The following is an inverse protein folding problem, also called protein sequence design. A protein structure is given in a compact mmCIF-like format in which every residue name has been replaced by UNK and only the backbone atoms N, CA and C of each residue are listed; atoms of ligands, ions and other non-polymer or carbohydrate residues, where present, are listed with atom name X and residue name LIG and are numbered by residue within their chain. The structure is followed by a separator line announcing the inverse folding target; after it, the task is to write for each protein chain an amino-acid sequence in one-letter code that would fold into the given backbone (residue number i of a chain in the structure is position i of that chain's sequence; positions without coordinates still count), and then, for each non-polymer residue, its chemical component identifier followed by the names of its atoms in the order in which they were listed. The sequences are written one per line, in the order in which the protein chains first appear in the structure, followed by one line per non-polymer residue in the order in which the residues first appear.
data_IF_888868837631
#
_entry.id   IF_888868837631
#
_cell.length_a   1.000
_cell.length_b   1.000
_cell.length_c   1.000
_cell.angle_alpha   90.00
_cell.angle_beta   90.00
_cell.angle_gamma   90.00
#
_symmetry.space_group_name_H-M   'P 1'
#
loop_
_entity.id
_entity.type
_entity.pdbx_description
1 polymer ?
#
# COMPACT_ATOMS: atom_id res chain seq x y z
N UNK A 1 1.24 11.60 25.87
CA UNK A 1 0.92 12.50 24.46
C UNK A 1 1.00 13.84 24.36
N UNK A 2 2.43 14.20 23.67
CA UNK A 2 2.52 15.53 24.10
C UNK A 2 2.23 16.23 22.61
N UNK A 3 1.57 17.58 22.62
CA UNK A 3 0.79 18.22 21.15
C UNK A 3 2.19 18.64 20.25
N UNK A 4 3.65 18.19 20.68
CA UNK A 4 5.03 17.97 19.55
C UNK A 4 5.02 16.93 18.61
N UNK A 5 3.91 15.85 19.65
CA UNK A 5 4.65 14.40 18.61
C UNK A 5 3.38 14.52 17.80
N UNK A 6 2.23 15.48 17.77
CA UNK A 6 1.39 15.03 17.15
C UNK A 6 1.34 16.11 15.96
N UNK A 7 1.98 17.45 16.39
CA UNK A 7 2.40 18.65 14.99
C UNK A 7 3.96 17.49 14.14
N UNK A 8 4.65 17.00 15.21
CA UNK A 8 5.47 16.18 14.16
C UNK A 8 4.66 15.30 13.33
N UNK A 9 4.32 14.54 13.71
CA UNK A 9 3.20 13.46 12.78
C UNK A 9 2.51 13.94 11.46
N UNK A 10 1.25 15.17 12.35
CA UNK A 10 1.29 15.97 11.16
C UNK A 10 1.79 16.37 9.51
N UNK A 11 2.87 16.74 9.93
CA UNK A 11 4.31 17.15 9.22
C UNK A 11 4.15 16.14 8.60
N UNK A 12 4.77 14.87 8.71
CA UNK A 12 5.26 13.31 7.92
C UNK A 12 4.03 13.01 6.99
N UNK A 13 2.50 12.86 7.91
CA UNK A 13 1.37 12.62 6.84
C UNK A 13 1.09 13.14 5.80
N UNK A 14 1.11 14.82 6.26
CA UNK A 14 1.33 15.91 4.80
C UNK A 14 2.20 16.05 4.00
N UNK A 15 3.37 15.94 3.80
CA UNK A 15 4.69 15.50 2.86
C UNK A 15 4.50 13.80 2.48
N UNK A 16 3.98 12.94 2.93
CA UNK A 16 3.47 11.68 2.41
C UNK A 16 2.37 11.57 1.92
N UNK A 17 1.21 12.84 1.80
CA UNK A 17 0.06 12.82 0.96
C UNK A 17 0.40 13.42 -0.17
N UNK A 18 1.17 14.61 -0.08
CA UNK A 18 1.76 15.41 -1.46
C UNK A 18 2.25 15.20 -2.14
N UNK A 19 3.33 14.03 -2.06
CA UNK A 19 4.56 13.47 -2.47
C UNK A 19 3.73 13.02 -3.88
N UNK A 20 3.25 11.85 -3.97
CA UNK A 20 2.56 11.34 -5.63
C UNK A 20 2.18 12.56 -6.08
N UNK A 21 1.34 13.63 -5.81
CA UNK A 21 1.02 14.63 -6.53
C UNK A 21 1.57 15.54 -7.43
N UNK A 22 3.05 16.04 -6.31
CA UNK A 22 4.30 16.47 -7.12
C UNK A 22 4.83 15.80 -8.10
N UNK A 23 5.42 14.29 -7.68
CA UNK A 23 5.79 13.60 -8.57
C UNK A 23 5.16 13.63 -10.19
N UNK A 24 3.82 13.53 -9.81
CA UNK A 24 2.95 13.33 -10.98
C UNK A 24 2.93 14.41 -11.99
N UNK A 25 3.17 15.67 -11.57
CA UNK A 25 3.46 17.13 -11.82
C UNK A 25 4.39 17.46 -12.52
N UNK A 26 5.69 16.49 -11.90
CA UNK A 26 6.62 16.63 -12.30
C UNK A 26 6.87 15.81 -13.33
N UNK A 27 6.68 14.47 -13.65
CA UNK A 27 6.78 13.79 -14.48
C UNK A 27 6.22 14.42 -16.10
N UNK A 28 4.31 14.66 -15.84
CA UNK A 28 3.82 15.39 -16.60
C UNK A 28 4.27 16.42 -17.15
N UNK A 29 5.47 17.56 -16.43
CA UNK A 29 6.32 18.78 -17.35
C UNK A 29 7.19 18.15 -17.87
N UNK A 30 7.57 17.04 -17.46
CA UNK A 30 8.68 17.00 -18.82
C UNK A 30 8.40 15.24 -19.74
N UNK A 31 7.59 15.49 -19.82
CA UNK A 31 7.17 14.56 -20.64
C UNK A 31 5.90 15.38 -22.01
N UNK A 32 5.51 16.24 -21.88
CA UNK A 32 4.75 17.23 -22.70
C UNK A 32 5.28 18.07 -23.66
N UNK A 33 5.58 17.37 -25.40
CA UNK A 33 5.73 17.88 -26.26
C UNK A 33 4.41 19.13 -26.39
N UNK A 34 4.42 20.36 -25.96
CA UNK A 34 3.20 20.40 -26.67
C UNK A 34 3.06 21.00 -27.76
N UNK A 35 3.33 21.12 -28.63
CA UNK A 35 3.11 21.31 -29.95
C UNK A 35 2.55 19.97 -30.80
N UNK A 36 2.88 18.89 -29.99
CA UNK A 36 2.65 17.88 -30.57
C UNK A 36 1.35 17.33 -29.60
N UNK A 37 0.96 17.80 -28.21
CA UNK A 37 -0.18 17.67 -27.61
C UNK A 37 -1.58 19.10 -28.14
N UNK A 38 -1.21 20.02 -28.49
CA UNK A 38 -2.04 20.80 -29.01
C UNK A 38 -2.49 20.64 -30.47
N UNK A 39 -2.17 19.72 -31.43
CA UNK A 39 -2.25 18.88 -32.56
C UNK A 39 -3.28 17.73 -32.69
N UNK A 40 -2.46 17.16 -31.09
CA UNK A 40 -3.23 15.58 -31.14
C UNK A 40 -4.70 16.07 -30.42
N UNK A 41 -4.91 17.38 -29.52
CA UNK A 41 -6.27 17.09 -28.74
C UNK A 41 -7.17 17.81 -29.98
N UNK A 42 -6.35 18.63 -31.07
CA UNK A 42 -7.45 19.19 -32.14
C UNK A 42 -8.18 18.25 -33.05
N UNK A 43 -7.33 16.83 -33.33
CA UNK A 43 -7.41 15.70 -34.10
C UNK A 43 -8.31 14.72 -33.23
N UNK A 44 -8.27 14.54 -32.29
CA UNK A 44 -8.94 13.54 -31.36
C UNK A 44 -9.35 14.33 -29.70
N UNK A 45 -10.72 14.21 -29.67
CA UNK A 45 -10.93 14.78 -28.36
C UNK A 45 -10.60 13.68 -27.42
N UNK A 46 -9.51 13.65 -26.36
CA UNK A 46 -9.15 12.58 -26.19
C UNK A 46 -9.90 12.95 -24.04
N UNK A 47 -10.47 11.79 -23.69
CA UNK A 47 -11.13 12.53 -22.23
C UNK A 47 -9.73 12.99 -21.23
N UNK A 48 -10.64 14.27 -20.87
CA UNK A 48 -9.65 14.70 -19.97
C UNK A 48 -9.14 14.32 -18.52
N UNK A 49 -8.26 14.67 -18.83
CA UNK A 49 -7.38 14.13 -17.99
C UNK A 49 -7.73 14.43 -16.56
N UNK A 50 -7.30 13.32 -15.53
CA UNK A 50 -8.01 13.60 -14.63
C UNK A 50 -7.09 12.78 -13.52
N UNK A 51 -6.40 13.41 -11.84
CA UNK A 51 -5.97 13.19 -11.01
C UNK A 51 -7.11 13.08 -9.51
N UNK A 52 -7.12 11.77 -8.58
CA UNK A 52 -7.50 12.16 -7.20
C UNK A 52 -6.69 11.66 -6.20
N UNK A 53 -6.43 12.17 -5.32
CA UNK A 53 -6.20 11.11 -3.85
C UNK A 53 -7.04 11.40 -3.04
N UNK A 54 -7.69 10.17 -2.71
CA UNK A 54 -8.52 10.09 -1.45
C UNK A 54 -7.89 8.97 -0.24
N UNK A 55 -8.60 9.46 1.03
CA UNK A 55 -8.15 8.19 2.30
C UNK A 55 -9.39 7.67 2.90
N UNK A 56 -8.56 6.83 3.68
CA UNK A 56 -9.49 6.10 4.65
C UNK A 56 -9.02 5.74 5.68
N UNK A 57 -9.50 5.60 6.86
CA UNK A 57 -8.75 5.22 7.83
C UNK A 57 -9.50 3.71 8.36
N UNK A 58 -8.90 2.66 9.09
CA UNK A 58 -9.45 1.49 9.76
C UNK A 58 -8.81 1.46 11.03
N UNK A 59 -9.42 0.97 12.02
CA UNK A 59 -8.67 0.87 13.44
C UNK A 59 -8.54 -0.12 13.67
N UNK A 60 -7.27 -1.11 14.51
CA UNK A 60 -6.94 -2.26 15.46
C UNK A 60 -6.34 -2.16 16.41
N UNK A 61 -6.92 -2.25 17.40
CA UNK A 61 -6.53 -2.24 18.98
C UNK A 61 -6.24 -0.34 19.19
N UNK A 62 -5.00 -0.20 19.83
CA UNK A 62 -4.46 0.61 19.60
C UNK A 62 -3.46 1.94 18.67
N UNK A 63 -3.41 1.39 17.05
CA UNK A 63 -3.17 1.63 15.97
C UNK A 63 -4.61 2.07 15.04
N UNK A 64 -4.13 2.88 14.31
CA UNK A 64 -5.02 3.45 12.90
C UNK A 64 -3.91 3.02 11.51
N UNK A 65 -4.44 2.32 10.47
CA UNK A 65 -4.12 2.42 9.38
C UNK A 65 -4.47 3.61 8.89
N UNK A 66 -3.69 4.41 8.07
CA UNK A 66 -4.41 5.44 7.13
C UNK A 66 -4.22 4.92 5.74
N UNK A 67 -5.02 4.61 5.09
CA UNK A 67 -5.23 4.47 3.59
C UNK A 67 -4.81 5.48 3.06
N UNK A 68 -4.05 5.64 1.30
CA UNK A 68 -4.26 6.68 0.75
C UNK A 68 -4.17 5.47 -0.91
N UNK A 69 -5.30 6.17 -1.39
CA UNK A 69 -5.38 5.86 -2.45
C UNK A 69 -5.44 6.94 -3.64
N UNK A 70 -4.47 6.92 -5.08
CA UNK A 70 -4.21 7.58 -6.11
C UNK A 70 -4.98 6.92 -7.00
N UNK A 71 -5.42 7.86 -7.74
CA UNK A 71 -5.95 7.70 -9.23
C UNK A 71 -5.32 8.38 -10.59
N UNK A 72 -5.09 8.26 -11.36
CA UNK A 72 -4.64 9.12 -12.71
C UNK A 72 -5.36 8.60 -14.00
N UNK A 73 -5.96 9.28 -14.71
CA UNK A 73 -6.36 8.74 -15.96
C UNK A 73 -5.59 10.06 -16.73
N UNK A 74 -4.67 9.69 -17.91
CA UNK A 74 -3.77 10.20 -18.77
C UNK A 74 -4.61 10.13 -20.45
N UNK A 75 -6.00 9.87 -20.84
CA UNK A 75 -6.41 9.80 -21.58
C UNK A 75 -6.35 7.87 -22.43
N UNK A 76 -6.01 7.03 -21.51
CA UNK A 76 -5.78 5.64 -22.43
C UNK A 76 -7.11 5.12 -22.08
N UNK A 77 -6.86 3.49 -22.17
CA UNK A 77 -8.05 2.63 -21.66
C UNK A 77 -8.61 2.76 -20.55
N UNK A 78 -8.35 3.02 -19.38
CA UNK A 78 -8.63 2.79 -18.22
C UNK A 78 -7.61 4.14 -17.48
N UNK A 79 -7.72 4.00 -15.98
CA UNK A 79 -6.33 5.08 -15.02
C UNK A 79 -5.54 3.87 -14.52
N UNK A 80 -4.81 4.21 -14.08
CA UNK A 80 -4.10 3.93 -12.96
C UNK A 80 -4.12 4.12 -11.48
N UNK A 81 -4.47 3.11 -10.79
CA UNK A 81 -4.56 3.34 -9.24
C UNK A 81 -3.56 2.90 -8.01
N UNK A 82 -3.04 3.90 -7.40
CA UNK A 82 -1.72 3.06 -7.01
C UNK A 82 -2.87 3.07 -5.14
N UNK A 83 -2.26 2.28 -4.11
CA UNK A 83 -2.78 2.18 -2.70
C UNK A 83 -1.29 3.17 -2.10
N UNK A 84 -1.15 3.52 -1.01
CA UNK A 84 -0.18 3.46 -0.29
C UNK A 84 -1.00 3.18 1.63
N UNK A 85 -0.75 2.43 2.80
CA UNK A 85 -1.09 2.15 3.67
C UNK A 85 0.32 2.46 5.05
N UNK A 86 0.07 3.10 5.80
CA UNK A 86 0.80 3.51 6.67
C UNK A 86 -0.08 2.93 8.43
N UNK A 87 0.48 2.34 8.91
CA UNK A 87 -0.12 2.33 10.58
C UNK A 87 0.70 3.16 11.30
N UNK A 88 -0.27 3.74 12.27
CA UNK A 88 0.22 4.63 13.23
C UNK A 88 -0.18 4.09 14.62
N UNK A 89 1.17 4.33 15.76
CA UNK A 89 0.37 3.88 17.08
C UNK A 89 -0.19 5.08 17.39
N UNK A 90 -1.40 5.38 17.84
CA UNK A 90 -2.44 6.32 18.66
C UNK A 90 -1.79 6.45 19.85
N UNK A 91 -1.47 5.55 20.83
CA UNK A 91 -0.69 6.30 22.10
C UNK A 91 0.33 7.26 22.28
N UNK A 92 1.58 6.45 21.42
CA UNK A 92 2.52 7.59 20.97
C UNK A 92 2.35 8.51 19.79
N UNK A 93 1.50 8.36 18.93
CA UNK A 93 1.13 9.50 17.86
C UNK A 93 2.20 9.14 17.03
N UNK A 94 2.64 7.48 16.58
CA UNK A 94 4.03 7.57 15.60
C UNK A 94 3.70 6.76 14.94
N UNK A 95 3.81 7.07 13.61
CA UNK A 95 4.03 6.11 12.38
C UNK A 95 5.39 4.91 12.46
N UNK A 96 4.37 4.00 12.07
CA UNK A 96 5.65 2.67 12.15
C UNK A 96 5.55 2.46 11.04
N UNK A 97 7.16 2.56 10.49
CA UNK A 97 7.68 2.73 8.77
C UNK A 97 7.35 1.03 8.27
N UNK A 98 7.75 0.14 9.26
CA UNK A 98 8.15 -1.34 9.00
C UNK A 98 7.69 -2.00 9.67
N UNK A 99 7.92 -3.40 9.01
CA UNK A 99 7.59 -4.43 10.36
C UNK A 99 8.27 -4.64 11.43
N UNK A 100 9.37 -4.45 11.18
CA UNK A 100 10.52 -4.61 12.48
C UNK A 100 10.06 -3.90 13.41
N UNK A 101 9.89 -2.80 13.21
CA UNK A 101 9.15 -1.93 14.77
C UNK A 101 8.07 -2.42 15.41
N UNK A 102 7.23 -3.68 14.94
CA UNK A 102 6.44 -4.43 15.67
C UNK A 102 6.65 -5.87 15.53
N UNK A 103 7.30 -6.92 15.13
CA UNK A 103 7.75 -8.00 15.04
C UNK A 103 8.75 -8.22 16.26
N UNK A 104 8.52 -9.45 16.65
CA UNK A 104 9.95 -9.61 17.65
C UNK A 104 11.13 -9.99 16.79
N UNK A 105 10.83 -11.08 15.74
CA UNK A 105 12.28 -11.11 14.69
C UNK A 105 11.36 -10.82 13.40
N UNK A 106 11.54 -9.38 12.51
CA UNK A 106 11.09 -9.60 11.79
C UNK A 106 11.45 -10.20 10.03
N UNK A 107 12.78 -10.96 10.12
CA UNK A 107 13.13 -11.86 9.09
C UNK A 107 12.25 -13.37 9.55
N UNK A 108 12.16 -13.78 10.44
CA UNK A 108 10.70 -14.75 10.19
C UNK A 108 9.75 -14.26 10.45
N UNK A 109 9.12 -13.24 11.04
CA UNK A 109 7.81 -12.58 10.54
C UNK A 109 7.59 -12.88 8.65
N UNK A 110 8.25 -12.44 8.42
CA UNK A 110 8.31 -12.30 6.96
C UNK A 110 8.32 -13.64 6.40
N UNK A 111 9.59 -14.29 6.62
CA UNK A 111 9.18 -15.54 6.15
C UNK A 111 8.06 -16.81 6.62
N UNK A 112 7.29 -16.32 7.62
CA UNK A 112 6.21 -17.07 7.77
C UNK A 112 4.71 -16.51 7.38
N UNK A 113 4.87 -15.38 7.19
CA UNK A 113 3.86 -14.56 6.47
C UNK A 113 3.48 -15.08 4.85
N UNK A 114 5.22 -15.64 4.05
CA UNK A 114 5.15 -15.84 2.83
C UNK A 114 4.97 -17.17 2.98
N UNK A 115 5.16 -17.78 3.37
CA UNK A 115 4.90 -19.41 3.95
C UNK A 115 3.20 -19.67 4.42
N UNK A 116 2.97 -18.89 5.18
CA UNK A 116 0.92 -18.74 5.25
C UNK A 116 0.55 -18.97 4.24
N UNK A 117 1.01 -17.81 3.31
CA UNK A 117 0.66 -16.92 1.47
C UNK A 117 0.49 -18.26 0.68
N UNK A 118 1.72 -19.10 0.61
CA UNK A 118 2.04 -20.20 -0.07
C UNK A 118 0.97 -21.60 0.21
N UNK A 119 0.47 -21.51 1.53
CA UNK A 119 -0.20 -22.41 1.46
C UNK A 119 -1.27 -22.20 1.83
N UNK A 120 -1.79 -21.30 1.46
CA UNK A 120 -3.83 -20.80 1.75
C UNK A 120 -3.62 -20.31 0.43
N UNK A 121 -2.74 -19.81 0.03
CA UNK A 121 -3.45 -19.54 -1.66
C UNK A 121 -2.78 -20.03 -2.47
N UNK A 122 -2.34 -21.34 -2.49
CA UNK A 122 -1.93 -22.43 -3.49
C UNK A 122 -2.96 -22.41 -4.58
N UNK A 123 -4.14 -22.74 -4.52
CA UNK A 123 -5.49 -22.98 -5.30
C UNK A 123 -5.39 -21.84 -6.45
N UNK A 124 -5.05 -20.98 -5.64
CA UNK A 124 -5.76 -19.34 -6.67
C UNK A 124 -4.51 -19.04 -7.26
N UNK A 125 -3.53 -18.86 -7.05
CA UNK A 125 -2.46 -18.52 -7.87
C UNK A 125 -1.43 -19.78 -8.51
N UNK A 126 -2.24 -20.67 -8.54
CA UNK A 126 -1.92 -22.08 -9.07
C UNK A 126 -0.95 -21.70 -10.25
N UNK A 127 0.13 -22.09 -10.75
CA UNK A 127 1.04 -21.95 -12.36
C UNK A 127 1.21 -20.08 -12.79
N UNK A 128 1.12 -19.13 -11.40
CA UNK A 128 1.71 -18.07 -11.96
C UNK A 128 3.15 -18.51 -11.70
N UNK A 129 3.84 -17.66 -12.77
CA UNK A 129 5.96 -17.97 -12.30
C UNK A 129 6.18 -17.11 -11.02
N UNK A 130 5.74 -16.16 -10.84
CA UNK A 130 5.65 -14.99 -9.81
C UNK A 130 5.07 -15.60 -8.28
N UNK A 131 4.78 -16.50 -8.31
CA UNK A 131 4.05 -17.41 -7.21
C UNK A 131 5.01 -18.05 -6.13
N UNK A 132 5.79 -17.58 -5.76
CA UNK A 132 6.79 -18.04 -4.83
C UNK A 132 7.13 -17.24 -3.73
N UNK A 133 7.71 -17.99 -2.86
CA UNK A 133 8.31 -17.32 -1.61
C UNK A 133 8.99 -15.86 -1.09
N UNK A 134 9.93 -15.93 -2.58
CA UNK A 134 11.11 -14.19 -2.48
C UNK A 134 10.40 -13.17 -2.94
N UNK A 135 8.79 -13.58 -4.27
CA UNK A 135 8.22 -12.63 -4.74
C UNK A 135 7.61 -11.86 -3.84
N UNK A 136 6.78 -12.77 -2.55
CA UNK A 136 6.22 -12.45 -1.58
C UNK A 136 7.00 -11.51 -0.54
N UNK A 137 7.96 -11.97 0.30
CA UNK A 137 8.62 -12.05 0.54
C UNK A 137 9.07 -9.92 -0.06
N UNK A 138 9.57 -9.75 -1.07
CA UNK A 138 9.52 -8.99 -1.64
C UNK A 138 8.70 -8.17 -1.49
N UNK A 139 7.51 -8.68 -1.96
CA UNK A 139 6.58 -7.56 -1.90
C UNK A 139 6.14 -6.77 -0.58
N UNK A 140 6.65 -7.79 0.97
CA UNK A 140 6.59 -7.17 2.38
C UNK A 140 7.73 -6.18 2.52
N UNK A 141 8.75 -6.16 1.62
CA UNK A 141 9.64 -5.09 1.89
C UNK A 141 9.69 -4.15 0.73
N UNK A 142 8.74 -3.93 -0.50
CA UNK A 142 8.73 -2.92 -1.20
C UNK A 142 7.30 -2.58 -1.38
N UNK A 143 7.07 -3.49 -2.84
CA UNK A 143 6.08 -3.04 -3.92
C UNK A 143 4.71 -3.43 -3.76
N UNK A 144 4.30 -3.68 -2.19
CA UNK A 144 3.11 -4.10 -1.54
C UNK A 144 2.94 -2.87 -0.33
N UNK A 145 1.27 -2.88 -0.21
CA UNK A 145 1.35 -2.28 0.80
C UNK A 145 0.74 -2.97 2.50
N UNK A 146 1.30 -3.02 2.95
CA UNK A 146 1.09 -3.88 4.34
C UNK A 146 0.52 -3.13 5.14
N UNK A 147 -0.40 -3.91 5.74
CA UNK A 147 -1.33 -3.22 7.03
C UNK A 147 -1.84 -4.50 7.86
N UNK A 148 -2.26 -3.39 9.45
CA UNK A 148 -3.38 -4.41 9.99
C UNK A 148 -4.95 -3.84 9.90
N UNK A 149 -5.96 -4.20 9.24
CA UNK A 149 -7.05 -3.93 9.79
C UNK A 149 -7.87 -4.93 10.03
N UNK A 150 -9.31 -4.95 10.77
CA UNK A 150 -10.27 -6.00 10.90
C UNK A 150 -10.11 -7.16 11.11
N UNK A 151 -9.04 -7.52 12.20
CA UNK A 151 -8.34 -8.27 13.18
C UNK A 151 -7.73 -9.78 11.78
N UNK A 152 -7.17 -8.49 10.95
CA UNK A 152 -6.25 -9.54 9.70
C UNK A 152 -4.77 -8.56 9.39
N UNK A 153 -3.40 -9.26 9.37
CA UNK A 153 -2.76 -9.04 8.82
C UNK A 153 -2.59 -8.86 7.17
N UNK A 154 -2.76 -7.44 6.20
CA UNK A 154 -3.09 -7.64 5.12
C UNK A 154 -1.42 -7.61 4.10
N UNK A 155 -1.41 -8.00 2.67
CA UNK A 155 -0.68 -7.51 2.31
C UNK A 155 -1.19 -7.28 0.38
N UNK A 156 -1.26 -6.24 0.70
CA UNK A 156 -2.07 -5.80 -0.72
C UNK A 156 -1.37 -5.53 -2.22
N UNK A 157 -1.39 -5.88 -3.26
CA UNK A 157 -0.47 -5.71 -4.45
C UNK A 157 -1.44 -4.39 -5.27
N UNK A 158 -0.67 -4.25 -5.94
CA UNK A 158 -1.03 -3.33 -7.33
C UNK A 158 -1.86 -4.06 -8.22
N UNK A 159 -2.39 -3.66 -9.00
CA UNK A 159 -2.85 -4.03 -10.08
C UNK A 159 -2.42 -4.68 -10.85
N UNK A 160 -2.13 -5.93 -11.88
CA UNK A 160 -1.99 -6.73 -12.64
C UNK A 160 -0.57 -7.88 -11.39
N UNK A 161 -0.33 -6.98 -10.42
CA UNK A 161 0.00 -8.51 -10.00
C UNK A 161 -0.19 -9.93 -9.37
N UNK A 162 0.37 -10.73 -9.50
CA UNK A 162 0.16 -11.83 -9.49
C UNK A 162 -0.73 -12.89 -10.18
N UNK A 163 -0.40 -12.37 -11.40
CA UNK A 163 -0.90 -12.80 -13.00
C UNK A 163 -2.22 -12.18 -12.92
N UNK A 164 -3.08 -11.39 -11.76
CA UNK A 164 -3.99 -11.15 -11.84
C UNK A 164 -4.66 -10.20 -13.08
N UNK A 165 -5.81 -9.84 -13.63
CA UNK A 165 -6.34 -8.95 -14.65
C UNK A 165 -6.27 -7.74 -14.14
N UNK A 166 -6.27 -6.35 -14.53
CA UNK A 166 -7.26 -5.30 -13.73
C UNK A 166 -8.54 -5.16 -13.66
N UNK A 167 -9.43 -5.93 -14.19
CA UNK A 167 -10.94 -6.16 -13.98
C UNK A 167 -10.82 -6.33 -12.34
N UNK A 168 -9.98 -7.72 -11.84
CA UNK A 168 -10.09 -8.19 -10.91
C UNK A 168 -9.30 -7.58 -9.55
N UNK A 169 -9.32 -6.08 -10.20
CA UNK A 169 -8.68 -4.98 -8.98
C UNK A 169 -6.86 -5.48 -8.55
N UNK A 170 -6.94 -5.52 -6.91
CA UNK A 170 -5.99 -5.38 -6.61
C UNK A 170 -6.00 -6.83 -5.41
N UNK A 171 -5.22 -7.73 -5.95
CA UNK A 171 -4.84 -8.59 -4.84
C UNK A 171 -4.64 -8.07 -3.51
N UNK A 172 -5.45 -9.04 -2.39
CA UNK A 172 -5.02 -8.82 -1.13
C UNK A 172 -4.97 -10.20 -0.59
N UNK A 173 -3.95 -10.00 -0.02
CA UNK A 173 -3.76 -11.42 0.76
C UNK A 173 -3.58 -11.28 2.30
N UNK A 174 -4.46 -12.15 2.89
CA UNK A 174 -4.54 -11.66 4.38
C UNK A 174 -4.19 -12.97 5.48
N UNK A 175 -3.55 -12.90 6.16
CA UNK A 175 -3.76 -13.50 7.55
C UNK A 175 -4.25 -13.41 8.79
N UNK A 176 -5.25 -13.96 9.78
CA UNK A 176 -5.92 -13.55 10.51
C UNK A 176 -4.94 -13.22 11.91
N UNK A 177 -4.98 -12.10 12.60
CA UNK A 177 -4.14 -11.19 13.42
C UNK A 177 -3.76 -12.37 14.51
N UNK A 178 -4.99 -13.44 15.14
CA UNK A 178 -4.81 -14.23 15.56
C UNK A 178 -3.18 -15.34 15.67
N UNK A 179 -2.76 -15.50 14.46
CA UNK A 179 -2.08 -16.32 13.52
C UNK A 179 -0.40 -15.62 13.54
N UNK A 180 -0.89 -14.21 13.35
CA UNK A 180 0.03 -12.80 13.75
C UNK A 180 1.23 -13.24 15.01
N UNK A 181 -0.02 -12.87 15.82
CA UNK A 181 0.59 -12.36 17.38
C UNK A 181 1.61 -13.33 18.08
N UNK A 182 1.77 -14.80 17.36
CA UNK A 182 2.98 -15.14 18.10
C UNK A 182 4.54 -14.62 17.74
N UNK A 183 4.33 -13.89 16.52
CA UNK A 183 5.41 -13.56 15.65
C UNK A 183 5.72 -11.91 16.28
N UNK A 184 5.02 -11.17 16.84
CA UNK A 184 4.82 -9.92 17.05
C UNK A 184 5.50 -10.15 18.43
N UNK A 185 6.62 -8.46 18.72
CA UNK A 185 6.90 -8.00 20.09
C UNK A 185 5.81 -7.59 20.89
N UNK A 186 6.50 -8.01 22.20
CA UNK A 186 5.58 -7.10 22.94
C UNK A 186 5.05 -6.47 23.04
N UNK A 187 5.74 -4.99 22.30
CA UNK A 187 5.00 -3.76 21.65
C UNK A 187 3.87 -4.06 20.80
N UNK A 188 4.29 -4.72 19.34
CA UNK A 188 3.77 -4.66 18.38
C UNK A 188 1.94 -5.68 18.91
N UNK A 189 1.75 -6.73 19.77
CA UNK A 189 1.16 -7.03 20.62
C UNK A 189 -0.01 -6.17 21.58
N UNK A 190 0.75 -4.76 22.08
CA UNK A 190 -0.03 -4.27 23.01
C UNK A 190 -0.31 -3.21 21.79
N UNK A 191 0.18 -2.99 20.62
CA UNK A 191 -0.25 -2.14 19.86
C UNK A 191 -1.92 -2.70 19.00
N UNK A 192 -1.49 -3.58 18.54
CA UNK A 192 -2.75 -4.54 17.61
C UNK A 192 -3.90 -4.98 18.60
N UNK A 193 -3.84 -5.34 19.96
CA UNK A 193 -4.77 -6.25 20.90
C UNK A 193 -6.04 -4.81 21.64
#
# INVERSE_FOLDING_TARGET
TTKENLDELNEQLRQIMIAPIREQEASNAENVDYDAAEKAVQESPLGNETTSVSYETAFQGNARTLFIQSFWYGGGAHGSNGLSAYLIDDTQMKLIRQLDEISAAPGEFVSFAADYFLEHYADKYAGQDDWNKDYLIKGMNGDAAWYFANDRFCLEFCEYALGACYAEGRPCLEIPLAECLPHLSDYGKQLLQ
#
